data_IF_862096101079
#
_entry.id   IF_862096101079
#
_cell.length_a   1.000
_cell.length_b   1.000
_cell.length_c   1.000
_cell.angle_alpha   90.00
_cell.angle_beta   90.00
_cell.angle_gamma   90.00
#
_symmetry.space_group_name_H-M   'P 1'
#
loop_
_entity.id
_entity.type
_entity.pdbx_description
1 polymer ?
#
# COMPACT_ATOMS: atom_id res chain seq x y z
N UNK A 1 14.17 -3.55 -11.26
CA UNK A 1 14.09 -5.05 -10.82
C UNK A 1 13.88 -4.78 -9.72
N UNK A 2 15.02 -4.58 -8.71
CA UNK A 2 14.77 -5.03 -7.29
C UNK A 2 13.60 -4.63 -6.51
N UNK A 3 13.39 -3.45 -6.98
CA UNK A 3 11.97 -2.47 -5.75
C UNK A 3 10.59 -4.12 -5.84
N UNK A 4 10.34 -4.66 -6.91
CA UNK A 4 9.45 -5.44 -6.74
C UNK A 4 9.60 -6.44 -5.75
N UNK A 5 10.85 -7.42 -5.77
CA UNK A 5 10.78 -8.13 -4.95
C UNK A 5 11.11 -8.23 -3.80
N UNK A 6 11.85 -6.45 -3.25
CA UNK A 6 11.29 -5.93 -1.90
C UNK A 6 9.59 -5.88 -1.64
N UNK A 7 9.28 -5.23 -2.39
CA UNK A 7 7.92 -5.15 -1.68
C UNK A 7 7.11 -6.82 -1.53
N UNK A 8 7.45 -7.80 -2.40
CA UNK A 8 6.82 -8.98 -2.55
C UNK A 8 7.48 -9.90 -1.37
N UNK A 9 8.60 -9.51 -1.22
CA UNK A 9 9.50 -9.79 0.23
C UNK A 9 8.91 -9.60 1.50
N UNK A 10 8.47 -7.91 1.36
CA UNK A 10 8.27 -7.69 2.94
C UNK A 10 6.84 -7.92 3.13
N UNK A 11 6.04 -8.63 1.66
CA UNK A 11 4.26 -8.29 2.10
C UNK A 11 4.29 -10.22 2.61
N UNK A 12 5.37 -10.38 2.36
CA UNK A 12 5.59 -12.06 2.68
C UNK A 12 5.76 -12.21 3.41
N UNK A 13 6.59 -11.37 4.18
CA UNK A 13 7.44 -11.41 5.73
C UNK A 13 6.32 -10.78 6.46
N UNK A 14 5.22 -10.26 6.67
CA UNK A 14 4.28 -9.44 6.43
C UNK A 14 3.01 -10.26 7.48
N UNK A 15 3.00 -11.15 6.14
CA UNK A 15 2.08 -12.19 5.70
C UNK A 15 2.07 -13.69 6.83
N UNK A 16 3.63 -14.05 6.83
CA UNK A 16 3.87 -15.42 7.43
C UNK A 16 3.71 -14.85 9.51
N UNK A 17 4.08 -13.46 9.05
CA UNK A 17 4.08 -13.13 10.51
C UNK A 17 2.44 -13.02 11.34
N UNK A 18 1.98 -12.75 10.22
CA UNK A 18 0.37 -13.13 10.81
C UNK A 18 -0.33 -14.34 10.74
N UNK A 19 0.37 -15.39 10.18
CA UNK A 19 -0.41 -16.62 10.10
C UNK A 19 -0.27 -16.88 11.75
N UNK A 20 0.57 -16.52 12.80
CA UNK A 20 0.81 -17.30 13.80
C UNK A 20 -0.26 -16.17 14.95
N UNK A 21 -0.92 -15.42 14.56
CA UNK A 21 -1.55 -14.57 15.39
C UNK A 21 -3.04 -14.87 15.57
N UNK A 22 -3.83 -14.70 16.75
CA UNK A 22 -5.75 -15.29 16.68
C UNK A 22 -6.23 -13.73 16.62
N UNK A 23 -7.04 -14.53 15.34
CA UNK A 23 -8.01 -13.30 15.08
C UNK A 23 -8.29 -12.20 15.35
N UNK A 24 -8.35 -10.91 14.71
CA UNK A 24 -8.86 -9.78 14.66
C UNK A 24 -10.43 -9.73 14.70
N UNK A 25 -11.28 -9.01 15.19
CA UNK A 25 -12.63 -9.09 14.93
C UNK A 25 -13.00 -8.00 14.32
N UNK A 26 -13.83 -8.60 13.34
CA UNK A 26 -14.07 -7.95 12.10
C UNK A 26 -15.07 -6.14 11.79
N UNK A 27 -14.90 -6.01 13.33
CA UNK A 27 -16.33 -4.53 13.29
C UNK A 27 -15.64 -3.27 13.34
N UNK A 28 -14.14 -3.26 13.30
CA UNK A 28 -13.66 -1.86 12.93
C UNK A 28 -13.29 -1.88 11.22
N UNK A 29 -13.55 -2.87 10.39
CA UNK A 29 -12.56 -2.77 8.86
C UNK A 29 -13.87 -1.87 8.04
N UNK A 30 -15.02 -1.31 8.40
CA UNK A 30 -15.73 -0.78 7.56
C UNK A 30 -15.45 0.09 7.66
N UNK A 31 -15.50 1.49 8.55
CA UNK A 31 -15.03 3.00 8.24
C UNK A 31 -13.64 3.06 8.42
N UNK A 32 -12.85 2.17 8.05
CA UNK A 32 -11.48 2.63 7.49
C UNK A 32 -11.22 2.05 6.23
N UNK A 33 -12.11 1.41 5.81
CA UNK A 33 -12.41 0.85 4.23
C UNK A 33 -12.64 2.09 3.62
N UNK A 34 -13.62 3.14 3.79
CA UNK A 34 -13.84 4.15 3.64
C UNK A 34 -12.52 5.22 2.98
N UNK A 35 -11.96 5.78 4.33
CA UNK A 35 -10.83 6.99 4.29
C UNK A 35 -9.71 5.96 3.04
N UNK A 36 -9.50 4.55 2.67
CA UNK A 36 -8.43 4.23 2.14
C UNK A 36 -9.10 4.31 0.56
N UNK A 37 -10.14 3.91 0.34
CA UNK A 37 -11.00 4.05 -0.93
C UNK A 37 -11.02 5.98 -1.20
N UNK A 38 -11.67 6.63 -0.30
CA UNK A 38 -11.59 7.93 -0.65
C UNK A 38 -9.52 8.59 -0.95
N UNK A 39 -8.70 8.42 -0.23
CA UNK A 39 -7.34 8.85 -0.51
C UNK A 39 -7.29 8.26 -1.66
N UNK A 40 -6.96 6.78 -2.54
CA UNK A 40 -6.84 6.02 -4.04
C UNK A 40 -7.73 7.03 -4.82
N UNK A 41 -8.71 7.23 -4.73
CA UNK A 41 -9.32 8.21 -5.56
C UNK A 41 -8.81 9.88 -5.55
N UNK A 42 -8.26 10.22 -4.84
CA UNK A 42 -7.61 11.90 -4.30
C UNK A 42 -6.93 11.24 -5.54
N UNK A 43 -5.77 10.03 -5.51
CA UNK A 43 -4.94 9.62 -6.23
C UNK A 43 -4.83 9.64 -7.79
N UNK A 44 -6.74 9.27 -7.56
CA UNK A 44 -7.18 8.82 -9.26
C UNK A 44 -6.95 7.57 -9.50
N UNK A 45 -6.74 6.81 -8.77
CA UNK A 45 -7.34 5.94 -8.39
C UNK A 45 -8.61 4.62 -8.31
N UNK A 46 -9.16 4.17 -9.07
CA UNK A 46 -10.40 3.14 -8.40
C UNK A 46 -10.34 2.39 -7.53
N UNK A 47 -10.52 2.17 -6.19
CA UNK A 47 -10.16 1.24 -4.92
C UNK A 47 -11.65 0.13 -5.48
N UNK A 48 -11.12 -1.00 -5.42
CA UNK A 48 -12.54 -2.07 -5.11
C UNK A 48 -12.27 -2.22 -4.10
N UNK A 49 -12.84 -4.16 -3.50
CA UNK A 49 -13.00 -4.28 -2.22
C UNK A 49 -11.54 -4.77 -1.84
N UNK A 50 -11.36 -4.11 -0.24
CA UNK A 50 -10.19 -4.01 0.29
C UNK A 50 -10.59 -4.82 1.81
N UNK A 51 -9.30 -5.28 1.85
CA UNK A 51 -9.40 -6.35 3.10
C UNK A 51 -8.40 -5.40 4.53
N UNK A 52 -9.01 -5.57 5.60
CA UNK A 52 -7.65 -4.70 6.70
C UNK A 52 -7.31 -5.30 8.08
N UNK A 53 -6.23 -5.37 7.73
CA UNK A 53 -5.36 -6.16 9.04
C UNK A 53 -4.70 -5.26 9.98
N UNK A 54 -4.54 -5.63 11.45
CA UNK A 54 -3.42 -5.20 11.93
C UNK A 54 -1.95 -5.39 11.56
N UNK A 55 -1.23 -4.82 11.61
CA UNK A 55 0.39 -4.95 11.34
C UNK A 55 1.35 -4.24 12.50
N UNK A 56 1.83 -5.13 13.00
CA UNK A 56 3.07 -4.46 13.81
C UNK A 56 4.61 -4.29 13.25
N UNK A 57 4.86 -2.56 13.09
CA UNK A 57 6.04 -2.32 12.46
C UNK A 57 7.25 -2.87 13.38
N UNK A 58 8.75 -3.42 12.82
CA UNK A 58 9.80 -3.75 13.55
C UNK A 58 9.88 -2.79 14.27
N UNK A 59 10.41 -2.27 15.48
CA UNK A 59 10.88 -1.96 16.29
C UNK A 59 12.33 -0.72 16.06
N UNK A 60 12.61 -1.38 15.20
CA UNK A 60 13.90 -0.25 14.36
C UNK A 60 13.66 -1.13 12.83
N UNK A 61 14.65 0.11 12.27
CA UNK A 61 13.94 -0.41 10.98
C UNK A 61 15.29 -0.98 10.18
N UNK A 62 14.72 -2.24 9.96
CA UNK A 62 15.94 -3.20 9.53
C UNK A 62 15.76 -2.90 7.96
N UNK A 63 17.31 -3.86 7.05
CA UNK A 63 16.99 -3.43 6.07
C UNK A 63 16.33 -3.60 4.93
N UNK A 64 15.35 -4.13 5.09
CA UNK A 64 13.77 -4.77 4.64
C UNK A 64 13.11 -3.39 4.64
N UNK A 65 12.72 -3.09 5.92
CA UNK A 65 11.52 -1.24 6.12
C UNK A 65 12.97 -0.22 5.38
N UNK A 66 13.91 -0.34 5.33
CA UNK A 66 14.53 1.01 4.94
C UNK A 66 14.82 0.77 3.91
N UNK A 67 14.63 0.02 2.82
CA UNK A 67 14.48 -0.17 1.36
C UNK A 67 13.21 0.32 1.06
N UNK A 68 11.95 -0.39 1.84
CA UNK A 68 10.96 0.10 1.13
C UNK A 68 10.52 1.42 1.43
N UNK A 69 10.92 1.81 2.81
CA UNK A 69 10.89 3.33 3.03
C UNK A 69 11.55 4.30 1.94
N UNK A 70 12.74 4.32 1.43
CA UNK A 70 13.16 4.82 0.13
C UNK A 70 11.98 5.14 -0.45
N UNK A 71 10.77 4.04 -0.94
CA UNK A 71 9.95 4.40 -2.25
C UNK A 71 8.93 5.59 -1.38
N UNK A 72 8.69 5.18 0.10
CA UNK A 72 7.82 6.00 1.04
C UNK A 72 7.88 7.39 0.58
N UNK A 73 9.52 7.52 1.18
CA UNK A 73 9.83 9.45 0.87
C UNK A 73 10.25 10.13 -0.72
N UNK A 74 9.75 9.28 -1.61
CA UNK A 74 9.47 9.67 -2.63
C UNK A 74 7.92 10.32 -2.92
N UNK A 75 6.85 9.54 -2.10
CA UNK A 75 5.37 10.30 -1.61
C UNK A 75 5.20 10.93 -0.61
N UNK A 76 6.09 11.49 0.11
CA UNK A 76 6.59 12.58 1.36
C UNK A 76 5.92 11.69 2.49
N UNK A 77 6.53 10.25 2.14
CA UNK A 77 6.09 9.87 3.27
C UNK A 77 7.00 9.07 4.56
N UNK A 78 7.06 8.80 5.84
CA UNK A 78 8.43 7.92 6.25
C UNK A 78 7.32 7.24 6.99
N UNK A 79 7.36 5.41 6.67
CA UNK A 79 7.77 4.48 7.66
C UNK A 79 8.32 4.47 8.92
N UNK A 80 9.36 4.91 8.67
CA UNK A 80 10.15 4.54 9.99
C UNK A 80 9.93 5.31 10.91
N UNK A 81 9.41 6.45 11.10
CA UNK A 81 8.45 7.33 12.49
C UNK A 81 7.50 6.52 12.94
N UNK A 82 7.10 5.43 12.01
CA UNK A 82 6.07 4.45 12.77
C UNK A 82 6.63 3.11 13.48
N UNK A 83 8.08 2.47 13.64
CA UNK A 83 8.70 1.62 14.10
C UNK A 83 8.26 1.27 15.47
N UNK A 84 7.58 0.52 15.66
CA UNK A 84 7.25 -0.13 17.01
C UNK A 84 5.98 -0.17 17.62
N UNK A 85 5.00 0.53 16.45
CA UNK A 85 3.69 0.84 16.06
C UNK A 85 2.94 -0.43 15.30
N UNK A 86 1.67 -0.55 16.32
CA UNK A 86 0.79 -0.90 15.24
C UNK A 86 0.02 -0.61 14.10
N UNK A 87 0.36 -0.80 13.24
CA UNK A 87 -0.71 -0.07 12.08
C UNK A 87 -1.73 -0.82 11.38
N UNK A 88 -2.57 -0.13 10.67
CA UNK A 88 -3.74 -0.88 10.09
C UNK A 88 -2.72 -0.91 8.29
N UNK A 89 -2.57 -2.08 8.28
CA UNK A 89 -2.88 -2.86 6.51
C UNK A 89 -3.96 -2.40 5.76
N UNK A 90 -4.43 -1.77 4.92
CA UNK A 90 -5.48 -1.89 4.06
C UNK A 90 -5.19 -2.21 2.59
N UNK A 91 -5.69 -3.22 2.18
CA UNK A 91 -5.15 -3.62 0.72
C UNK A 91 -6.35 -3.66 0.05
N UNK A 92 -6.04 -3.48 -1.00
CA UNK A 92 -7.49 -2.89 -2.26
C UNK A 92 -7.08 -3.18 -3.41
N UNK A 93 -8.23 -4.14 -4.27
CA UNK A 93 -7.38 -4.22 -5.99
C UNK A 93 -7.73 -2.86 -6.42
N UNK A 94 -6.80 -2.48 -7.68
CA UNK A 94 -7.04 -0.92 -8.44
C UNK A 94 -7.55 -1.58 -9.87
N UNK A 95 -8.23 -1.46 -10.34
CA UNK A 95 -9.03 -2.09 -11.36
C UNK A 95 -8.58 -1.12 -12.58
N UNK A 96 -8.33 0.22 -12.45
CA UNK A 96 -7.98 1.00 -13.78
C UNK A 96 -6.75 1.78 -13.78
N UNK A 97 -5.53 0.69 -13.11
CA UNK A 97 -4.18 1.29 -13.50
C UNK A 97 -3.70 1.20 -14.63
N UNK A 98 -3.09 2.13 -15.40
CA UNK A 98 -2.64 1.48 -16.60
C UNK A 98 -1.76 0.32 -16.83
N UNK A 99 -0.78 -0.10 -16.58
CA UNK A 99 -0.21 -1.12 -16.53
C UNK A 99 -0.95 -2.55 -16.06
N UNK A 100 -2.31 -2.43 -16.33
CA UNK A 100 -3.41 -3.61 -15.67
C UNK A 100 -3.74 -4.13 -14.15
N UNK A 101 -3.95 -5.04 -14.38
CA UNK A 101 -4.32 -5.36 -12.83
C UNK A 101 -3.53 -5.28 -11.48
N UNK A 102 -3.66 -4.38 -10.74
CA UNK A 102 -3.20 -3.64 -9.32
C UNK A 102 -3.45 -3.92 -8.06
N UNK A 103 -2.72 -3.89 -7.04
CA UNK A 103 -2.67 -4.12 -6.03
C UNK A 103 -2.65 -2.86 -4.70
N UNK A 104 -3.44 -1.74 -4.32
CA UNK A 104 -2.84 -0.88 -3.31
C UNK A 104 -2.76 -1.61 -1.76
N UNK A 105 -1.61 -1.22 -1.30
CA UNK A 105 -1.50 -1.28 0.08
C UNK A 105 -1.31 -0.24 0.62
N UNK A 106 -2.43 -0.02 1.52
CA UNK A 106 -2.08 1.09 2.55
C UNK A 106 -2.00 1.17 3.98
N UNK A 107 -0.67 1.51 4.58
CA UNK A 107 -0.58 1.16 6.03
C UNK A 107 -1.36 2.76 6.87
N UNK A 108 -2.31 2.18 7.96
CA UNK A 108 -2.84 3.77 8.19
C UNK A 108 -2.82 3.30 9.77
N UNK A 109 -2.30 4.76 10.03
CA UNK A 109 -2.30 4.95 11.58
C UNK A 109 -2.67 6.31 12.29
N UNK A 110 -4.28 6.19 12.98
CA UNK A 110 -5.38 6.99 13.95
C UNK A 110 -5.82 7.70 12.67
N UNK A 111 -6.33 6.78 11.78
CA UNK A 111 -7.15 7.48 10.47
C UNK A 111 -6.34 8.65 9.10
N UNK A 112 -4.83 8.39 9.39
CA UNK A 112 -4.04 8.96 8.34
C UNK A 112 -2.85 8.04 7.63
N UNK A 113 -3.00 7.77 6.45
CA UNK A 113 -2.15 6.83 5.49
C UNK A 113 -0.73 7.59 5.91
N UNK A 114 -0.19 6.46 6.47
CA UNK A 114 1.49 6.69 6.74
C UNK A 114 2.27 6.14 5.94
N UNK A 115 2.11 5.43 4.60
CA UNK A 115 2.84 4.83 3.95
C UNK A 115 1.76 4.08 3.11
N UNK A 116 2.59 3.29 2.11
CA UNK A 116 2.12 2.16 1.05
C UNK A 116 2.85 2.30 0.01
N UNK A 117 2.16 1.24 -1.57
CA UNK A 117 2.22 1.46 -2.56
C UNK A 117 1.15 0.88 -3.34
N UNK A 118 1.59 1.05 -4.49
CA UNK A 118 1.04 0.43 -5.54
C UNK A 118 1.53 -0.69 -6.69
N UNK A 119 0.85 -2.17 -6.29
CA UNK A 119 2.12 -3.10 -7.31
C UNK A 119 1.42 -4.23 -7.88
N UNK A 120 2.09 -4.78 -8.73
CA UNK A 120 1.27 -6.24 -9.46
C UNK A 120 1.39 -7.14 -8.43
N UNK A 121 -0.12 -8.01 -8.82
CA UNK A 121 -0.20 -8.75 -7.87
C UNK A 121 0.90 -10.11 -8.01
N UNK A 122 1.54 -9.83 -9.26
CA UNK A 122 3.02 -10.73 -9.70
C UNK A 122 4.33 -10.60 -9.21
N UNK A 123 4.91 -11.31 -8.36
CA UNK A 123 6.23 -11.18 -8.11
C UNK A 123 7.00 -10.16 -8.88
N UNK A 124 7.02 -10.24 -10.25
CA UNK A 124 7.65 -9.43 -11.56
C UNK A 124 7.57 -8.57 -11.98
N UNK A 125 6.13 -8.26 -11.11
CA UNK A 125 5.26 -6.44 -11.55
C UNK A 125 6.06 -5.54 -11.10
N UNK A 126 5.28 -4.42 -11.48
CA UNK A 126 5.50 -3.01 -10.96
C UNK A 126 5.48 -2.92 -9.06
N UNK A 127 6.51 -2.10 -8.40
CA UNK A 127 5.69 -1.32 -7.16
C UNK A 127 5.96 -0.14 -7.21
N UNK A 128 5.36 0.64 -7.28
CA UNK A 128 5.45 2.23 -7.51
C UNK A 128 4.82 2.48 -5.65
N UNK A 129 5.47 4.04 -5.62
CA UNK A 129 4.76 4.96 -4.68
C UNK A 129 3.63 5.46 -4.78
N UNK A 130 2.99 5.74 -3.52
CA UNK A 130 1.57 6.74 -3.93
C UNK A 130 1.38 8.07 -4.00
N UNK A 131 1.52 8.26 -5.26
CA UNK A 131 1.83 9.20 -6.59
C UNK A 131 0.37 9.53 -6.94
N UNK A 132 -0.20 10.72 -6.80
CA UNK A 132 -0.93 11.30 -7.99
C UNK A 132 -0.61 10.45 -9.40
N UNK A 133 -2.06 9.93 -9.78
CA UNK A 133 -1.66 9.31 -11.29
C UNK A 133 -1.62 11.00 -12.00
N UNK A 134 -1.10 10.42 -13.32
CA UNK A 134 -0.58 11.71 -14.31
C UNK A 134 -1.75 11.67 -14.88
N UNK A 135 -2.37 13.14 -15.14
CA UNK A 135 -3.84 13.22 -15.44
C UNK A 135 -3.53 12.58 -17.39
N UNK A 136 -3.83 11.76 -17.64
CA UNK A 136 -3.30 11.31 -18.92
C UNK A 136 -3.38 12.03 -19.98
N UNK A 137 -2.79 12.85 -20.78
CA UNK A 137 -2.44 13.17 -21.94
C UNK A 137 -3.37 12.69 -22.45
N UNK A 138 -4.64 13.22 -23.09
CA UNK A 138 -5.53 12.56 -24.12
C UNK A 138 -4.47 13.79 -25.24
N UNK A 139 -3.86 12.92 -25.99
CA UNK A 139 -3.53 13.42 -27.15
C UNK A 139 -4.57 13.91 -28.09
N UNK A 140 -5.15 14.69 -28.19
CA UNK A 140 -6.31 14.96 -28.85
C UNK A 140 -5.51 15.00 -30.46
N UNK A 141 -6.10 13.37 -30.94
CA UNK A 141 -5.83 13.57 -32.41
C UNK A 141 -6.58 15.04 -32.97
N UNK A 142 -6.04 15.83 -33.40
CA UNK A 142 -6.12 16.95 -34.34
C UNK A 142 -6.67 16.14 -35.92
N UNK A 143 -7.81 16.08 -36.26
CA UNK A 143 -7.60 15.29 -37.57
C UNK A 143 -8.06 16.20 -38.60
#
# INVERSE_FOLDING_TARGET
MAWAVVCVRLLIAIVLTLALWPEATPTAAAAENDSGKAFLAALGYTAGDGEVREVRLPDTADETLTTYNALQKTAGMDLSAYCGKTVQLCTYTVTDHPAGEAVAHLYVYKDHVVGGDISSPTADGFCEALLPRAAGVTHGTTG
#
